data_IF_326238126975
#
_entry.id   IF_326238126975
#
_cell.length_a   1.000
_cell.length_b   1.000
_cell.length_c   1.000
_cell.angle_alpha   90.00
_cell.angle_beta   90.00
_cell.angle_gamma   90.00
#
_symmetry.space_group_name_H-M   'P 1'
#
loop_
_entity.id
_entity.type
_entity.pdbx_description
1 polymer ?
#
# COMPACT_ATOMS: atom_id res chain seq x y z
N UNK A 1 -13.65 41.53 69.80
CA UNK A 1 -12.86 41.20 68.73
C UNK A 1 -11.78 42.11 68.19
N UNK A 2 -10.51 42.16 68.33
CA UNK A 2 -9.72 43.48 68.18
C UNK A 2 -9.18 43.00 66.93
N UNK A 3 -9.35 44.46 66.20
CA UNK A 3 -8.46 44.59 64.67
C UNK A 3 -7.52 43.65 64.52
N UNK A 4 -6.61 43.34 65.36
CA UNK A 4 -5.71 42.70 65.37
C UNK A 4 -5.69 41.48 65.33
N UNK A 5 -7.20 40.32 66.00
CA UNK A 5 -6.97 39.27 65.85
C UNK A 5 -8.05 38.85 64.48
N UNK A 6 -8.73 39.69 63.79
CA UNK A 6 -9.38 39.96 62.46
C UNK A 6 -8.03 39.63 61.01
N UNK A 7 -7.34 40.78 61.10
CA UNK A 7 -6.38 41.01 60.99
C UNK A 7 -5.01 39.59 60.68
N UNK A 8 -4.96 38.66 61.68
CA UNK A 8 -4.08 37.42 62.19
C UNK A 8 -4.73 36.49 61.39
N UNK A 9 -6.21 36.29 61.41
CA UNK A 9 -7.55 35.33 60.44
C UNK A 9 -6.90 35.60 59.52
N UNK A 10 -7.08 36.78 58.57
CA UNK A 10 -7.35 36.73 57.21
C UNK A 10 -5.77 36.28 57.18
N UNK A 11 -4.79 36.77 57.49
CA UNK A 11 -3.39 36.40 56.91
C UNK A 11 -2.90 34.49 56.62
N UNK A 12 -3.30 34.02 58.24
CA UNK A 12 -3.70 32.87 58.08
C UNK A 12 -4.40 32.16 57.51
N UNK A 13 -5.79 32.65 56.52
CA UNK A 13 -6.27 31.96 55.49
C UNK A 13 -5.84 32.18 54.42
N UNK A 14 -5.43 33.44 54.25
CA UNK A 14 -4.47 33.94 52.68
C UNK A 14 -3.02 32.62 52.83
N UNK A 15 -2.19 32.12 53.63
CA UNK A 15 -1.28 31.29 53.72
C UNK A 15 -1.82 29.84 53.37
N UNK A 16 -2.81 29.70 54.16
CA UNK A 16 -3.49 28.53 54.06
C UNK A 16 -4.30 27.77 52.23
N UNK A 17 -4.69 29.31 51.67
CA UNK A 17 -5.55 29.24 50.21
C UNK A 17 -3.44 29.29 49.50
N UNK A 18 -2.77 29.84 50.45
CA UNK A 18 -1.45 29.83 49.04
C UNK A 18 -1.19 27.92 48.91
N UNK A 19 -1.05 27.93 50.14
CA UNK A 19 -0.39 26.31 50.25
C UNK A 19 -1.58 25.61 49.21
N UNK A 20 -2.61 25.37 49.90
CA UNK A 20 -3.81 24.91 48.85
C UNK A 20 -3.13 25.13 47.28
N UNK A 21 -3.49 25.94 47.17
CA UNK A 21 -2.95 26.54 45.22
C UNK A 21 -1.97 25.87 44.95
N UNK A 22 -0.71 25.88 45.62
CA UNK A 22 0.27 25.62 45.29
C UNK A 22 1.35 24.37 45.47
N UNK A 23 0.08 23.57 46.30
CA UNK A 23 -0.19 21.54 46.44
C UNK A 23 -0.58 21.64 44.81
N UNK A 24 -2.19 22.32 44.46
CA UNK A 24 -2.44 21.67 43.36
C UNK A 24 -1.90 21.98 42.38
N UNK A 25 -1.41 23.30 42.39
CA UNK A 25 -0.14 23.04 41.25
C UNK A 25 0.56 22.45 41.08
N UNK A 26 1.25 22.32 41.88
CA UNK A 26 2.33 20.85 41.79
C UNK A 26 1.89 19.27 41.74
N UNK A 27 0.75 19.12 42.14
CA UNK A 27 0.25 17.83 41.53
C UNK A 27 -0.69 17.45 40.32
N UNK A 28 -1.49 19.06 39.58
CA UNK A 28 -1.40 19.24 38.26
C UNK A 28 -0.20 19.11 37.54
N UNK A 29 1.21 19.74 37.34
CA UNK A 29 2.02 19.78 36.58
C UNK A 29 2.62 18.20 36.64
N UNK A 30 2.61 17.55 38.17
CA UNK A 30 2.67 16.62 38.34
C UNK A 30 2.09 15.65 37.11
N UNK A 31 1.10 15.27 37.14
CA UNK A 31 -0.58 14.61 35.86
C UNK A 31 0.06 15.13 34.57
N UNK A 32 0.53 16.44 34.08
CA UNK A 32 0.74 17.01 32.99
C UNK A 32 2.03 16.35 32.11
N UNK A 33 2.93 16.04 33.15
CA UNK A 33 4.24 15.48 32.79
C UNK A 33 4.61 14.28 32.80
N UNK A 34 3.70 13.30 33.87
CA UNK A 34 4.39 11.83 34.45
C UNK A 34 3.64 11.30 32.79
N UNK A 35 4.35 10.15 32.88
CA UNK A 35 3.78 9.30 32.11
C UNK A 35 2.57 8.84 32.29
N UNK A 36 1.60 8.00 31.29
CA UNK A 36 0.78 7.55 31.02
C UNK A 36 1.27 6.24 31.52
N UNK A 37 0.20 5.39 32.19
CA UNK A 37 0.07 3.77 32.43
C UNK A 37 -0.41 3.13 31.08
N UNK A 38 0.81 2.86 30.26
CA UNK A 38 0.48 2.12 28.89
C UNK A 38 1.32 0.39 29.30
N UNK A 39 0.39 -0.56 29.29
CA UNK A 39 0.41 -1.56 29.41
C UNK A 39 1.37 -2.81 28.76
N UNK A 40 1.59 -2.22 28.07
CA UNK A 40 2.43 -2.67 26.77
C UNK A 40 2.91 -1.69 25.62
N UNK A 41 4.29 -2.23 24.97
CA UNK A 41 4.96 -1.24 24.28
C UNK A 41 4.31 -1.48 23.02
N UNK A 42 3.91 -0.19 22.25
CA UNK A 42 3.10 -0.51 21.03
C UNK A 42 0.99 -0.29 21.19
N UNK A 43 0.90 -0.51 22.42
CA UNK A 43 -0.61 0.17 22.88
C UNK A 43 -0.78 0.95 22.25
N UNK A 44 -2.42 1.36 21.47
CA UNK A 44 -3.20 2.49 20.84
C UNK A 44 -4.45 2.44 21.92
N UNK A 45 -4.53 3.70 22.01
CA UNK A 45 -6.26 4.56 21.97
C UNK A 45 -6.71 5.02 21.37
N UNK A 46 -8.17 4.30 20.96
CA UNK A 46 -9.19 4.54 20.06
C UNK A 46 -10.08 5.52 20.39
N UNK A 47 -10.49 6.99 19.99
CA UNK A 47 -11.10 7.95 20.34
C UNK A 47 -12.09 7.79 18.87
N UNK A 48 -13.51 7.35 19.42
CA UNK A 48 -14.62 7.47 18.56
C UNK A 48 -14.80 8.91 17.72
N UNK A 49 -15.39 8.66 16.48
CA UNK A 49 -16.34 10.12 15.83
C UNK A 49 -16.88 10.51 16.43
N UNK A 50 -17.32 11.70 16.96
CA UNK A 50 -18.59 12.60 17.60
C UNK A 50 -18.61 12.91 19.03
N UNK A 51 -16.79 12.17 19.54
CA UNK A 51 -16.66 11.99 20.92
C UNK A 51 -16.66 13.23 21.49
N UNK A 52 -17.51 13.35 22.50
CA UNK A 52 -17.32 14.71 23.65
C UNK A 52 -15.78 14.30 24.27
N UNK A 53 -15.57 15.40 24.80
CA UNK A 53 -14.34 15.94 25.38
C UNK A 53 -14.23 14.74 26.80
N UNK A 54 -14.92 14.76 27.35
CA UNK A 54 -15.80 14.36 28.60
C UNK A 54 -16.39 12.29 28.15
N UNK A 55 -16.81 12.38 27.34
CA UNK A 55 -16.26 10.58 26.54
C UNK A 55 -14.66 10.52 26.22
N UNK A 56 -14.07 11.03 25.86
CA UNK A 56 -12.41 11.15 25.57
C UNK A 56 -12.00 11.01 27.05
N UNK A 57 -12.10 11.42 28.01
CA UNK A 57 -12.11 11.32 28.99
C UNK A 57 -12.38 9.78 29.81
N UNK A 58 -13.35 9.88 29.79
CA UNK A 58 -13.83 8.22 30.34
C UNK A 58 -13.39 6.96 29.20
N UNK A 59 -13.08 7.38 28.29
CA UNK A 59 -12.73 5.98 27.01
C UNK A 59 -10.80 6.29 27.85
N UNK A 60 -10.09 7.01 28.29
CA UNK A 60 -8.81 7.17 28.54
C UNK A 60 -8.76 6.14 29.72
N UNK A 61 -9.86 6.20 30.49
CA UNK A 61 -9.94 5.36 31.81
C UNK A 61 -10.17 4.54 31.66
N UNK A 62 -11.36 4.06 30.81
CA UNK A 62 -11.69 2.68 30.64
C UNK A 62 -10.91 1.71 29.93
N UNK A 63 -9.72 2.70 29.59
CA UNK A 63 -8.57 1.81 28.83
C UNK A 63 -7.07 1.64 29.81
N UNK A 64 -7.50 1.97 31.36
CA UNK A 64 -6.54 2.10 31.99
C UNK A 64 -5.11 3.12 31.73
N UNK A 65 -5.02 3.95 30.75
CA UNK A 65 -4.06 4.81 30.39
C UNK A 65 -4.10 5.92 32.12
N UNK A 66 -5.21 6.07 32.33
CA UNK A 66 -5.12 7.23 33.91
C UNK A 66 -6.43 7.07 34.22
N UNK A 67 -5.50 7.30 35.74
CA UNK A 67 -6.72 7.13 37.44
C UNK A 67 -6.95 8.77 37.38
N UNK A 68 -6.22 9.41 37.11
CA UNK A 68 -6.39 11.34 37.03
C UNK A 68 -7.91 11.48 37.16
N UNK A 69 -8.28 12.84 38.01
CA UNK A 69 -9.39 13.09 37.90
C UNK A 69 -9.97 14.09 36.38
N UNK A 70 -11.11 13.81 35.82
CA UNK A 70 -11.49 14.58 35.00
C UNK A 70 -11.33 15.81 34.90
N UNK A 71 -11.02 16.91 36.04
CA UNK A 71 -10.60 17.90 35.90
C UNK A 71 -9.29 18.33 35.68
N UNK A 72 -8.53 18.04 35.73
CA UNK A 72 -6.62 17.76 35.54
C UNK A 72 -6.83 17.61 33.88
N UNK A 73 -7.42 16.77 33.49
CA UNK A 73 -7.63 16.39 31.43
C UNK A 73 -8.27 17.81 31.14
N UNK A 74 -9.23 18.78 32.03
CA UNK A 74 -10.02 19.39 31.49
C UNK A 74 -9.27 20.67 31.53
N UNK A 75 -8.43 20.97 33.00
CA UNK A 75 -7.99 21.87 33.14
C UNK A 75 -6.69 22.36 31.70
N UNK A 76 -5.79 20.64 31.59
CA UNK A 76 -4.59 20.77 30.55
C UNK A 76 -5.18 21.48 29.50
N UNK A 77 -6.49 20.63 28.74
CA UNK A 77 -7.00 20.83 27.50
C UNK A 77 -7.16 22.37 27.36
N UNK A 78 -7.67 23.05 28.44
CA UNK A 78 -8.14 24.52 28.35
C UNK A 78 -6.47 25.30 28.52
N UNK A 79 -5.29 24.98 29.36
CA UNK A 79 -4.23 25.38 29.14
C UNK A 79 -3.63 25.35 27.87
N UNK A 80 -3.96 24.15 27.09
CA UNK A 80 -3.03 24.07 25.76
C UNK A 80 -4.34 24.75 24.43
N UNK A 81 -5.51 25.66 25.32
CA UNK A 81 -6.43 25.66 24.40
C UNK A 81 -6.78 24.52 23.11
N UNK A 82 -6.97 23.57 23.49
CA UNK A 82 -7.30 22.37 22.39
C UNK A 82 -8.71 21.65 22.45
N UNK A 83 -9.36 21.90 23.67
CA UNK A 83 -10.27 21.41 24.19
C UNK A 83 -11.85 21.08 23.60
N UNK A 84 -11.70 21.93 22.50
CA UNK A 84 -12.19 22.06 21.07
C UNK A 84 -12.20 21.46 19.77
N UNK A 85 -10.73 21.18 19.97
CA UNK A 85 -9.98 20.57 18.18
C UNK A 85 -9.25 19.29 18.67
N UNK A 86 -9.95 18.44 19.40
CA UNK A 86 -9.28 17.24 19.48
C UNK A 86 -10.12 16.48 18.58
N UNK A 87 -9.19 15.82 17.66
CA UNK A 87 -9.74 14.49 16.13
C UNK A 87 -9.91 13.41 17.00
N UNK A 88 -10.82 12.77 16.07
CA UNK A 88 -11.47 10.91 16.45
C UNK A 88 -10.17 10.56 16.06
N UNK A 89 -9.62 9.48 15.98
CA UNK A 89 -9.17 8.50 15.43
C UNK A 89 -8.17 7.30 16.12
N UNK A 90 -7.30 6.43 16.21
CA UNK A 90 -6.20 5.62 16.59
C UNK A 90 -4.81 6.27 16.70
N UNK A 91 -4.67 6.46 18.59
CA UNK A 91 -3.66 7.21 18.79
C UNK A 91 -2.51 6.44 19.26
N UNK A 92 -1.47 6.17 18.97
CA UNK A 92 -0.13 5.70 19.22
C UNK A 92 -0.37 5.99 21.02
N UNK A 93 0.09 4.60 22.04
CA UNK A 93 0.75 5.61 23.48
C UNK A 93 1.76 4.63 23.61
N UNK A 94 3.00 4.93 23.10
CA UNK A 94 4.78 4.37 23.13
C UNK A 94 4.88 4.48 24.81
N UNK A 95 5.49 3.83 25.68
CA UNK A 95 5.92 4.03 27.10
C UNK A 95 6.39 5.49 27.06
N UNK A 96 6.18 6.00 28.17
CA UNK A 96 6.65 7.32 28.43
C UNK A 96 5.82 8.60 28.18
N UNK A 97 4.77 8.32 27.06
CA UNK A 97 3.52 9.18 26.78
C UNK A 97 3.10 9.90 28.24
N UNK A 98 3.14 11.27 27.98
CA UNK A 98 2.32 12.40 28.70
C UNK A 98 1.11 12.75 28.08
N UNK A 99 -0.03 12.81 29.18
CA UNK A 99 -1.27 13.17 28.75
C UNK A 99 -1.20 15.05 27.71
N UNK A 100 -0.19 15.84 28.47
CA UNK A 100 0.43 17.08 27.31
C UNK A 100 0.50 16.18 25.95
N UNK A 101 1.27 15.25 25.66
CA UNK A 101 1.81 14.79 24.50
C UNK A 101 0.61 13.82 23.54
N UNK A 102 -0.18 13.00 24.17
CA UNK A 102 -1.39 12.48 23.74
C UNK A 102 -2.60 13.68 23.31
N UNK A 103 -2.53 14.52 24.24
CA UNK A 103 -3.57 15.64 23.62
C UNK A 103 -3.18 16.46 22.90
N UNK A 104 -2.02 16.63 22.32
CA UNK A 104 -1.14 17.82 21.92
C UNK A 104 -1.24 16.61 20.19
N UNK A 105 -1.27 15.52 20.66
CA UNK A 105 -0.99 14.52 18.97
C UNK A 105 -2.64 14.77 18.63
N UNK A 106 -3.50 14.50 19.43
CA UNK A 106 -5.09 14.22 19.13
C UNK A 106 -5.44 15.82 18.44
N UNK A 107 -4.99 16.87 19.25
CA UNK A 107 -4.85 18.37 18.86
C UNK A 107 -4.62 18.27 17.33
N UNK A 108 -3.39 17.86 16.96
CA UNK A 108 -2.64 18.12 15.71
C UNK A 108 -3.02 16.55 14.63
N UNK A 109 -4.29 15.58 14.90
CA UNK A 109 -4.85 14.84 14.53
C UNK A 109 -3.59 13.41 13.96
N UNK A 110 -2.83 12.98 14.40
CA UNK A 110 -1.72 12.08 14.59
C UNK A 110 -2.38 10.96 14.48
N UNK A 111 -2.74 11.32 13.91
CA UNK A 111 -3.34 9.68 14.15
C UNK A 111 -1.97 8.04 14.36
N UNK A 112 -2.62 7.01 14.46
CA UNK A 112 -1.92 6.09 14.43
C UNK A 112 -1.92 5.40 12.58
N UNK A 113 -1.26 5.61 11.97
CA UNK A 113 -1.15 5.23 10.43
C UNK A 113 -0.27 3.56 10.24
N UNK A 114 -0.79 2.91 9.59
CA UNK A 114 -0.49 1.73 9.15
C UNK A 114 -0.21 1.53 7.48
N UNK A 115 0.55 1.07 7.27
CA UNK A 115 0.65 0.86 5.18
C UNK A 115 0.52 -0.46 4.83
N UNK A 116 -0.13 -0.28 3.65
CA UNK A 116 -0.55 -1.31 3.34
C UNK A 116 0.40 -1.61 1.93
N UNK A 117 1.48 -2.66 1.65
CA UNK A 117 1.77 -2.66 0.56
C UNK A 117 1.64 -3.56 -0.68
N UNK A 118 1.08 -2.61 -1.89
CA UNK A 118 0.41 -3.49 -3.36
C UNK A 118 2.37 -4.22 -4.08
N UNK A 119 2.44 -5.53 -3.95
CA UNK A 119 3.33 -5.51 -4.58
C UNK A 119 3.57 -5.66 -6.05
N UNK A 120 4.90 -5.47 -6.54
CA UNK A 120 4.86 -5.58 -8.18
C UNK A 120 4.59 -7.32 -8.64
N UNK A 121 4.00 -7.41 -10.22
CA UNK A 121 3.15 -8.41 -10.21
C UNK A 121 2.38 -9.29 -9.64
N UNK A 122 1.73 -8.99 -8.39
CA UNK A 122 0.99 -9.38 -8.02
C UNK A 122 -0.39 -9.42 -9.20
N UNK A 123 -1.35 -10.37 -8.69
CA UNK A 123 -2.73 -10.39 -9.56
C UNK A 123 -3.52 -9.59 -8.34
N UNK A 124 -5.19 -9.26 -9.16
CA UNK A 124 -5.69 -8.35 -8.76
C UNK A 124 -6.56 -9.62 -7.84
N UNK A 125 -6.44 -11.05 -7.84
CA UNK A 125 -6.83 -11.76 -6.68
C UNK A 125 -6.22 -11.52 -5.61
N UNK A 126 -4.42 -11.85 -5.95
CA UNK A 126 -3.79 -11.38 -5.00
C UNK A 126 -3.54 -10.37 -3.91
N UNK A 127 -4.10 -9.24 -5.02
CA UNK A 127 -4.36 -8.38 -4.02
C UNK A 127 -5.20 -8.18 -2.74
N UNK A 128 -6.70 -8.33 -3.73
CA UNK A 128 -7.91 -8.79 -2.71
C UNK A 128 -7.45 -10.00 -1.60
N UNK A 129 -6.86 -10.69 -1.79
CA UNK A 129 -6.76 -11.62 -1.11
C UNK A 129 -5.61 -11.33 0.57
N UNK A 130 -4.72 -10.48 0.08
CA UNK A 130 -3.82 -9.37 0.67
C UNK A 130 -4.91 -8.59 1.45
N UNK A 131 -5.47 -7.70 1.15
CA UNK A 131 -6.59 -6.74 1.35
C UNK A 131 -7.04 -7.31 2.83
N UNK A 132 -7.87 -8.47 2.20
CA UNK A 132 -8.51 -9.19 3.38
C UNK A 132 -8.14 -9.75 4.85
N UNK A 133 -6.81 -9.80 4.41
CA UNK A 133 -5.49 -10.39 5.61
C UNK A 133 -5.21 -8.86 6.85
N UNK A 134 -5.77 -7.65 6.23
CA UNK A 134 -4.86 -6.03 6.45
C UNK A 134 -6.25 -5.71 8.11
N UNK A 135 -5.12 -5.83 9.11
CA UNK A 135 -5.46 -5.52 9.92
C UNK A 135 -6.24 -4.07 10.25
N UNK A 136 -7.10 -3.41 11.00
CA UNK A 136 -7.98 -2.40 11.11
C UNK A 136 -8.45 -1.97 9.85
N UNK A 137 -8.37 -2.12 8.89
CA UNK A 137 -8.87 -2.10 7.44
C UNK A 137 -10.17 -2.40 7.75
N UNK A 138 -11.60 -1.92 6.84
CA UNK A 138 -12.52 -2.18 6.80
C UNK A 138 -12.97 -3.56 5.53
N UNK A 139 -13.38 -3.97 5.44
CA UNK A 139 -13.34 -5.03 4.69
C UNK A 139 -14.80 -5.37 3.96
N UNK A 140 -14.75 -3.88 3.07
CA UNK A 140 -15.88 -3.51 2.31
C UNK A 140 -15.80 -3.92 0.70
N UNK A 141 -14.80 -4.70 0.30
CA UNK A 141 -15.06 -5.94 -0.74
C UNK A 141 -15.56 -7.35 -0.76
N UNK A 142 -15.72 -7.82 0.29
CA UNK A 142 -16.27 -8.99 0.86
C UNK A 142 -17.25 -9.24 0.17
N UNK A 143 -17.11 -10.32 -0.59
CA UNK A 143 -19.04 -10.64 -1.07
C UNK A 143 -19.22 -10.12 -2.10
N UNK A 144 -18.17 -9.07 -2.97
CA UNK A 144 -18.67 -8.35 -3.84
C UNK A 144 -17.77 -9.19 -5.11
N UNK A 145 -18.12 -9.30 -6.74
CA UNK A 145 -17.53 -9.31 -7.67
C UNK A 145 -16.75 -8.48 -8.25
N UNK A 146 -15.88 -8.37 -9.17
CA UNK A 146 -14.78 -7.44 -9.70
C UNK A 146 -15.77 -6.76 -10.57
N UNK A 147 -16.92 -6.96 -10.82
CA UNK A 147 -17.56 -5.70 -11.51
C UNK A 147 -18.10 -4.84 -10.64
N UNK A 148 -18.56 -5.35 -9.20
CA UNK A 148 -19.38 -4.14 -8.38
C UNK A 148 -18.07 -3.30 -7.46
N UNK A 149 -17.01 -4.02 -7.14
CA UNK A 149 -15.70 -3.65 -6.66
C UNK A 149 -14.88 -2.17 -7.32
N UNK A 150 -15.20 -2.73 -8.89
CA UNK A 150 -14.83 -1.60 -9.68
C UNK A 150 -15.76 -0.80 -10.17
N UNK A 151 -17.09 -0.69 -10.14
CA UNK A 151 -18.14 0.09 -10.14
C UNK A 151 -17.96 1.11 -8.71
N UNK A 152 -18.05 -0.04 -7.63
CA UNK A 152 -17.55 1.16 -6.33
C UNK A 152 -16.54 2.27 -5.60
N UNK A 153 -15.15 1.75 -6.59
CA UNK A 153 -13.90 2.65 -6.88
C UNK A 153 -13.81 3.78 -7.80
N UNK A 154 -15.46 3.61 -8.57
CA UNK A 154 -15.63 4.83 -10.34
C UNK A 154 -15.11 4.42 -11.02
N UNK A 155 -14.51 3.17 -11.71
CA UNK A 155 -13.93 2.78 -12.43
C UNK A 155 -15.33 1.67 -13.12
N UNK A 156 -16.34 2.02 -13.16
CA UNK A 156 -17.60 0.92 -13.83
C UNK A 156 -16.96 0.46 -15.72
N UNK A 157 -17.01 -0.43 -15.82
CA UNK A 157 -17.22 -1.40 -16.91
C UNK A 157 -15.34 -1.84 -17.27
N UNK A 158 -14.31 -1.31 -16.45
CA UNK A 158 -12.76 -2.21 -16.72
C UNK A 158 -12.89 -3.17 -16.19
N UNK A 159 -11.87 -3.33 -16.65
CA UNK A 159 -11.13 -4.85 -16.04
C UNK A 159 -10.26 -4.38 -14.92
N UNK A 160 -9.98 -5.45 -14.16
CA UNK A 160 -9.62 -4.72 -12.56
C UNK A 160 -7.75 -5.14 -13.04
N UNK A 161 -7.73 -6.05 -13.72
CA UNK A 161 -6.30 -6.40 -13.32
C UNK A 161 -5.41 -5.39 -14.34
N UNK A 162 -4.24 -5.15 -13.69
CA UNK A 162 -2.94 -4.58 -14.07
C UNK A 162 -3.23 -3.49 -13.72
N UNK A 163 -4.75 -2.63 -13.12
CA UNK A 163 -5.01 -1.57 -13.02
C UNK A 163 -4.96 -0.27 -11.55
N UNK A 164 -4.16 -1.46 -10.51
CA UNK A 164 -3.72 -0.60 -9.80
C UNK A 164 -2.17 -0.43 -9.33
N UNK A 165 -1.82 0.54 -9.11
CA UNK A 165 -0.10 0.79 -9.19
C UNK A 165 0.26 0.34 -7.61
N UNK A 166 1.28 -0.86 -7.91
CA UNK A 166 2.09 -1.34 -6.93
C UNK A 166 2.96 -0.65 -6.04
N UNK A 167 2.90 0.04 -4.88
CA UNK A 167 2.99 0.95 -3.88
C UNK A 167 2.78 0.82 -2.72
N UNK A 168 3.45 1.29 -1.71
CA UNK A 168 3.10 1.78 -0.20
C UNK A 168 1.88 2.63 0.25
N UNK A 169 0.46 2.32 0.88
CA UNK A 169 -0.33 3.04 0.62
C UNK A 169 -0.46 3.14 2.46
N UNK A 170 -0.97 4.29 2.70
CA UNK A 170 -0.99 4.44 3.89
C UNK A 170 -2.44 4.60 4.35
N UNK A 171 -2.58 3.61 5.74
CA UNK A 171 -4.46 4.13 6.07
C UNK A 171 -4.23 3.87 7.53
N UNK A 172 -5.33 4.61 8.21
CA UNK A 172 -5.80 4.54 9.20
C UNK A 172 -7.13 3.83 9.96
N UNK A 173 -7.08 3.15 10.79
CA UNK A 173 -8.47 2.28 11.33
C UNK A 173 -9.46 3.57 11.17
N UNK A 174 -10.52 2.72 10.38
CA UNK A 174 -11.78 3.01 9.84
C UNK A 174 -11.73 3.36 8.15
N UNK A 175 -10.56 3.26 7.77
CA UNK A 175 -10.20 3.03 5.78
C UNK A 175 -10.83 1.90 5.52
N UNK A 176 -11.21 1.77 4.70
CA UNK A 176 -11.68 0.75 4.17
C UNK A 176 -10.24 0.34 2.61
N UNK A 177 -10.92 -1.23 2.50
CA UNK A 177 -10.07 -1.85 0.86
C UNK A 177 -10.59 -1.25 0.00
N UNK A 178 -11.82 -0.94 0.09
CA UNK A 178 -11.96 0.44 -1.23
C UNK A 178 -11.38 1.72 -1.97
N UNK A 179 -11.13 2.15 -0.77
CA UNK A 179 -10.18 3.31 -0.09
C UNK A 179 -9.01 2.68 -1.02
N UNK A 180 -8.05 2.10 -0.46
CA UNK A 180 -6.98 1.91 -0.88
C UNK A 180 -6.72 1.35 -2.46
N UNK A 181 -7.55 0.73 -2.91
CA UNK A 181 -8.08 0.12 -3.90
C UNK A 181 -8.62 1.24 -4.55
N UNK A 182 -8.87 2.16 -4.31
CA UNK A 182 -9.35 4.05 -5.32
C UNK A 182 -8.00 4.68 -5.64
N UNK A 183 -7.14 4.91 -4.54
CA UNK A 183 -6.39 5.64 -4.45
C UNK A 183 -5.06 4.52 -5.38
N UNK A 184 -4.69 3.13 -5.44
CA UNK A 184 -4.11 2.79 -6.43
C UNK A 184 -4.24 3.13 -8.03
N UNK A 185 -5.69 2.90 -7.66
CA UNK A 185 -6.53 2.69 -9.59
C UNK A 185 -5.79 4.01 -9.79
N UNK A 186 -6.49 5.13 -8.87
CA UNK A 186 -5.98 6.67 -9.38
C UNK A 186 -4.30 6.82 -9.54
N UNK A 187 -3.74 6.21 -8.88
CA UNK A 187 -2.23 6.39 -8.84
C UNK A 187 -1.76 5.55 -10.21
N UNK A 188 -1.94 4.55 -10.37
CA UNK A 188 -2.22 3.33 -12.15
C UNK A 188 -2.42 4.59 -12.79
N UNK A 189 -3.72 4.99 -12.94
CA UNK A 189 -4.30 6.29 -14.73
C UNK A 189 -3.49 7.29 -14.17
N UNK A 190 -3.51 7.80 -13.39
CA UNK A 190 -2.18 8.79 -13.38
C UNK A 190 -1.02 8.85 -14.47
N UNK A 191 -0.76 7.41 -13.44
CA UNK A 191 1.13 7.22 -14.25
C UNK A 191 0.97 7.02 -15.39
N UNK A 192 -0.03 6.64 -16.08
CA UNK A 192 -0.23 6.20 -17.41
C UNK A 192 -0.14 7.48 -18.17
N UNK A 193 -1.08 8.23 -17.69
CA UNK A 193 -1.15 9.77 -18.52
C UNK A 193 -0.63 10.60 -18.46
N UNK A 194 0.49 10.41 -17.43
CA UNK A 194 2.40 10.98 -17.37
C UNK A 194 3.05 10.15 -18.37
N UNK A 195 3.01 9.29 -18.08
CA UNK A 195 4.41 8.86 -18.91
C UNK A 195 4.11 8.02 -20.36
N UNK A 196 2.63 8.33 -21.01
CA UNK A 196 2.39 7.96 -22.05
C UNK A 196 2.63 8.94 -23.46
N UNK A 197 2.76 9.83 -23.18
CA UNK A 197 2.77 11.07 -24.01
C UNK A 197 4.56 11.12 -24.24
N UNK A 198 5.52 10.54 -23.01
CA UNK A 198 6.75 10.34 -23.82
C UNK A 198 7.14 9.23 -23.92
N UNK A 199 6.47 8.26 -24.57
CA UNK A 199 6.90 7.10 -25.58
C UNK A 199 7.71 7.41 -26.41
N UNK A 200 8.52 6.32 -26.80
CA UNK A 200 9.82 5.93 -27.49
C UNK A 200 8.29 5.71 -29.22
N UNK A 201 8.68 6.40 -30.53
CA UNK A 201 7.92 6.64 -31.26
C UNK A 201 7.43 5.25 -32.43
N UNK A 202 6.74 5.25 -32.92
CA UNK A 202 6.50 3.89 -33.73
C UNK A 202 6.22 2.73 -32.92
N UNK A 203 5.98 2.69 -31.48
CA UNK A 203 5.51 1.31 -30.69
C UNK A 203 4.33 0.69 -31.12
N UNK A 204 4.18 -0.64 -31.59
CA UNK A 204 3.36 -1.24 -31.62
C UNK A 204 1.83 -1.34 -30.99
N UNK A 205 2.13 -0.32 -30.00
CA UNK A 205 0.86 -0.19 -28.71
C UNK A 205 0.18 1.05 -29.11
N UNK A 206 -1.14 0.68 -29.56
CA UNK A 206 -2.20 1.89 -29.74
C UNK A 206 -2.76 2.47 -28.69
N UNK A 207 -2.69 1.93 -27.52
CA UNK A 207 -3.23 2.77 -26.19
C UNK A 207 -2.72 2.68 -25.46
N UNK A 208 -2.71 3.57 -24.02
CA UNK A 208 -1.59 2.98 -22.69
C UNK A 208 -2.37 1.85 -22.42
N UNK A 209 -3.25 1.87 -22.51
CA UNK A 209 -3.71 -0.01 -21.99
C UNK A 209 -2.56 -0.50 -22.72
N UNK A 210 -2.73 -0.92 -23.94
CA UNK A 210 -1.25 -1.74 -24.42
C UNK A 210 0.02 -1.66 -24.09
N UNK A 211 0.28 -0.38 -23.35
CA UNK A 211 1.43 -0.60 -23.22
C UNK A 211 1.72 -1.07 -21.28
N UNK A 212 0.32 -1.22 -20.87
CA UNK A 212 -0.04 -1.73 -19.75
C UNK A 212 -0.18 -3.36 -19.75
N UNK A 213 -0.57 -3.79 -20.54
CA UNK A 213 -0.75 -5.21 -21.25
C UNK A 213 0.50 -5.89 -21.21
N UNK A 214 1.59 -5.14 -22.20
CA UNK A 214 2.53 -4.99 -22.56
C UNK A 214 3.42 -5.29 -20.96
N UNK A 215 3.42 -4.20 -20.42
CA UNK A 215 4.42 -4.39 -18.77
C UNK A 215 3.88 -5.22 -18.12
N UNK A 216 2.41 -5.58 -18.12
CA UNK A 216 2.36 -6.70 -16.66
C UNK A 216 3.18 -7.94 -17.30
N UNK A 217 3.48 -8.28 -18.63
CA UNK A 217 4.22 -9.49 -18.99
C UNK A 217 5.67 -8.94 -19.03
N UNK A 218 6.04 -8.13 -19.35
CA UNK A 218 7.80 -7.96 -18.69
C UNK A 218 7.76 -8.16 -17.17
N UNK A 219 6.82 -7.78 -16.32
CA UNK A 219 7.17 -7.96 -15.20
C UNK A 219 6.72 -9.23 -14.39
N UNK A 220 6.18 -10.13 -15.21
CA UNK A 220 6.14 -11.48 -14.66
C UNK A 220 7.20 -11.93 -15.56
N UNK A 221 7.96 -11.74 -16.64
CA UNK A 221 9.43 -12.19 -17.61
C UNK A 221 10.85 -11.94 -16.22
N UNK A 222 10.86 -10.98 -15.59
CA UNK A 222 12.40 -10.90 -15.00
C UNK A 222 11.70 -9.75 -13.69
N UNK A 223 12.68 -9.85 -12.48
CA UNK A 223 12.75 -9.02 -11.36
C UNK A 223 13.94 -8.34 -11.54
N UNK A 224 14.80 -8.20 -12.83
CA UNK A 224 16.07 -7.49 -12.83
C UNK A 224 15.58 -6.57 -13.94
N UNK A 225 16.10 -5.09 -13.19
CA UNK A 225 15.94 -4.13 -13.59
C UNK A 225 16.62 -3.59 -15.34
N UNK A 226 18.23 -4.34 -14.76
CA UNK A 226 19.16 -4.30 -16.07
C UNK A 226 18.51 -4.72 -17.41
N UNK A 227 17.53 -5.71 -17.43
CA UNK A 227 17.02 -6.93 -17.96
C UNK A 227 15.72 -6.18 -18.85
N UNK A 228 14.81 -5.38 -18.20
CA UNK A 228 13.29 -5.23 -18.34
C UNK A 228 13.39 -4.92 -19.83
N UNK A 229 14.29 -3.67 -20.04
CA UNK A 229 13.91 -2.75 -21.31
C UNK A 229 14.66 -3.74 -22.64
N UNK A 230 15.33 -5.03 -22.57
CA UNK A 230 16.27 -5.30 -23.32
C UNK A 230 14.40 -6.64 -23.90
N UNK A 231 13.88 -6.80 -22.47
CA UNK A 231 12.72 -8.10 -22.61
C UNK A 231 11.71 -7.45 -23.55
N UNK A 232 11.39 -6.44 -23.17
CA UNK A 232 10.24 -5.08 -23.76
C UNK A 232 10.81 -5.41 -25.06
N UNK A 233 11.89 -4.88 -25.53
CA UNK A 233 12.70 -5.03 -27.09
C UNK A 233 12.14 -6.12 -27.43
N UNK A 234 12.47 -7.10 -27.02
CA UNK A 234 12.08 -8.66 -27.65
C UNK A 234 10.55 -8.79 -27.97
N UNK A 235 9.54 -8.29 -27.39
CA UNK A 235 8.29 -8.29 -27.23
C UNK A 235 7.76 -7.58 -28.31
N UNK A 236 7.74 -6.05 -28.19
CA UNK A 236 8.15 -5.05 -29.02
C UNK A 236 8.43 -5.66 -30.49
N UNK A 237 9.61 -6.48 -30.74
CA UNK A 237 9.89 -6.39 -32.05
C UNK A 237 8.93 -7.97 -32.71
N UNK A 238 8.60 -8.60 -31.84
CA UNK A 238 7.74 -9.47 -31.86
C UNK A 238 6.44 -9.48 -32.61
N UNK A 239 5.66 -7.85 -32.02
CA UNK A 239 4.67 -7.25 -32.36
C UNK A 239 4.86 -7.28 -33.87
N UNK A 240 5.91 -6.19 -33.98
CA UNK A 240 6.45 -5.62 -35.06
C UNK A 240 6.10 -6.79 -36.30
N UNK A 241 7.07 -7.45 -36.14
CA UNK A 241 7.29 -9.00 -37.14
C UNK A 241 5.97 -9.71 -36.75
N UNK A 242 4.79 -9.52 -36.35
CA UNK A 242 3.67 -10.22 -36.35
C UNK A 242 3.93 -11.57 -35.80
N UNK A 243 4.75 -12.24 -35.18
CA UNK A 243 5.10 -12.94 -34.31
C UNK A 243 4.17 -13.64 -33.11
N UNK A 244 4.42 -14.68 -32.73
CA UNK A 244 3.58 -15.08 -31.51
C UNK A 244 4.53 -14.60 -30.47
N UNK A 245 3.56 -14.10 -28.89
CA UNK A 245 4.62 -13.47 -28.23
C UNK A 245 5.33 -14.65 -26.83
N UNK A 246 4.84 -16.33 -27.04
CA UNK A 246 5.51 -17.58 -26.33
C UNK A 246 5.84 -17.25 -25.54
N UNK A 247 4.64 -16.65 -24.45
CA UNK A 247 5.60 -16.31 -23.17
C UNK A 247 4.86 -17.31 -22.26
N UNK A 248 5.45 -17.78 -21.13
CA UNK A 248 5.06 -18.83 -20.00
C UNK A 248 4.01 -18.08 -19.14
N UNK A 249 4.36 -16.81 -18.65
CA UNK A 249 3.16 -16.43 -17.65
C UNK A 249 1.85 -15.54 -18.18
N UNK A 250 1.63 -16.24 -19.16
CA UNK A 250 0.62 -15.40 -20.05
C UNK A 250 -0.40 -16.81 -19.85
N UNK A 251 0.21 -18.29 -20.35
CA UNK A 251 -0.62 -19.37 -20.02
C UNK A 251 -1.07 -19.66 -19.16
N UNK A 252 0.08 -18.94 -17.29
CA UNK A 252 -0.28 -19.63 -16.46
C UNK A 252 -1.08 -18.47 -15.72
N UNK A 253 -1.75 -17.09 -16.47
CA UNK A 253 -2.57 -16.59 -15.82
C UNK A 253 -3.73 -17.05 -16.27
N UNK A 254 -3.51 -17.33 -17.93
CA UNK A 254 -5.05 -18.21 -18.57
C UNK A 254 -5.59 -19.27 -17.90
N UNK A 255 -4.56 -20.04 -17.27
CA UNK A 255 -4.66 -21.43 -16.45
C UNK A 255 -5.60 -20.90 -14.83
N UNK A 256 -5.29 -20.11 -14.39
CA UNK A 256 -5.90 -19.52 -13.33
C UNK A 256 -5.51 -20.42 -12.03
N UNK A 257 -6.81 -20.91 -11.46
CA UNK A 257 -6.32 -21.48 -10.56
C UNK A 257 -6.31 -22.87 -10.55
N UNK A 258 -6.52 -23.69 -11.82
CA UNK A 258 -6.04 -25.26 -12.34
C UNK A 258 -4.16 -24.83 -12.21
N UNK A 259 -3.75 -23.33 -12.49
CA UNK A 259 -2.28 -24.14 -12.18
C UNK A 259 -1.79 -24.12 -10.84
N UNK A 260 -0.69 -25.67 -10.87
CA UNK A 260 -0.14 -26.47 -9.98
C UNK A 260 1.01 -26.37 -9.97
N UNK A 261 1.63 -25.11 -9.84
CA UNK A 261 2.86 -24.72 -9.93
C UNK A 261 3.79 -25.47 -11.01
N UNK A 262 3.50 -26.11 -12.33
CA UNK A 262 4.25 -26.65 -13.73
C UNK A 262 3.31 -26.64 -14.77
N UNK A 263 4.21 -25.65 -15.90
CA UNK A 263 3.26 -26.04 -17.36
C UNK A 263 3.42 -27.30 -17.72
N UNK A 264 2.35 -28.17 -18.73
CA UNK A 264 2.81 -28.94 -19.25
C UNK A 264 2.55 -28.81 -21.04
N UNK A 265 3.11 -29.48 -21.84
CA UNK A 265 3.21 -29.18 -23.04
C UNK A 265 1.89 -29.49 -23.57
N UNK A 266 0.63 -29.65 -22.97
CA UNK A 266 -0.78 -29.69 -23.34
C UNK A 266 -1.23 -28.34 -23.13
N UNK A 267 -0.62 -27.66 -22.35
CA UNK A 267 -1.01 -26.27 -21.79
C UNK A 267 -0.95 -24.83 -22.65
N UNK A 268 0.19 -25.56 -22.98
CA UNK A 268 0.68 -24.67 -24.05
C UNK A 268 0.48 -24.93 -25.74
N UNK A 269 -0.20 -25.76 -25.81
CA UNK A 269 -0.80 -26.49 -27.40
C UNK A 269 -2.61 -25.99 -26.84
N UNK A 270 -3.28 -25.79 -25.81
CA UNK A 270 -5.11 -25.76 -25.30
C UNK A 270 -4.76 -23.92 -25.54
N UNK A 271 -5.70 -23.57 -26.87
CA UNK A 271 -6.56 -22.33 -27.18
C UNK A 271 -6.96 -21.53 -25.94
N UNK A 272 -6.52 -20.59 -25.47
CA UNK A 272 -7.21 -19.91 -24.51
C UNK A 272 -7.08 -18.08 -25.07
N UNK A 273 -8.10 -17.20 -24.25
CA UNK A 273 -7.91 -15.77 -24.72
C UNK A 273 -6.02 -15.41 -24.20
N UNK A 274 -5.40 -16.03 -23.33
CA UNK A 274 -4.11 -15.55 -22.81
C UNK A 274 -3.23 -16.42 -23.17
N UNK A 275 -3.49 -17.42 -24.18
CA UNK A 275 -2.37 -18.11 -24.70
C UNK A 275 -1.27 -17.34 -25.78
N UNK A 276 -0.76 -16.96 -25.56
CA UNK A 276 0.25 -16.41 -26.89
C UNK A 276 0.96 -17.35 -27.12
N UNK A 277 1.21 -18.89 -26.92
CA UNK A 277 1.59 -19.64 -28.08
C UNK A 277 0.92 -20.24 -29.21
N UNK A 278 -0.62 -19.45 -28.88
CA UNK A 278 -1.25 -20.02 -29.99
C UNK A 278 -1.91 -18.81 -30.37
N UNK A 279 -1.77 -17.56 -29.93
CA UNK A 279 -2.52 -16.09 -30.34
C UNK A 279 -1.89 -15.36 -30.32
N UNK A 280 -1.58 -14.43 -31.43
CA UNK A 280 -1.10 -13.47 -31.95
C UNK A 280 -1.49 -12.25 -31.22
N UNK A 281 -0.62 -11.40 -31.11
CA UNK A 281 -0.39 -10.44 -30.34
C UNK A 281 -0.68 -9.74 -28.82
N UNK A 282 -0.94 -9.12 -28.15
CA UNK A 282 -1.23 -9.13 -26.96
C UNK A 282 -2.01 -9.76 -26.31
N UNK A 283 -2.13 -10.31 -25.15
CA UNK A 283 -3.70 -10.54 -24.62
C UNK A 283 -4.53 -9.89 -24.28
N UNK A 284 -5.88 -9.86 -23.79
CA UNK A 284 -7.16 -9.33 -23.91
C UNK A 284 -7.18 -8.33 -22.94
N UNK A 285 -6.09 -8.78 -21.85
CA UNK A 285 -6.01 -7.88 -20.61
C UNK A 285 -4.42 -8.00 -19.82
N UNK A 286 -4.01 -6.97 -19.29
CA UNK A 286 -2.85 -7.49 -18.50
C UNK A 286 -3.00 -8.54 -17.26
N UNK A 287 -1.74 -8.89 -16.87
CA UNK A 287 -2.02 -10.55 -16.65
C UNK A 287 -1.01 -10.75 -15.21
N UNK A 288 -1.08 -9.07 -14.55
CA UNK A 288 -0.24 -8.74 -13.17
C UNK A 288 -0.41 -7.10 -12.88
N UNK A 289 -0.50 -6.64 -12.06
CA UNK A 289 -0.26 -5.34 -11.34
C UNK A 289 1.53 -4.90 -11.95
N UNK A 290 1.67 -4.43 -13.03
CA UNK A 290 2.82 -3.76 -13.01
C UNK A 290 3.39 -2.86 -12.50
N UNK A 291 4.45 -2.46 -11.80
CA UNK A 291 5.26 -1.46 -11.03
C UNK A 291 5.76 -0.20 -12.39
N UNK A 292 6.11 0.96 -12.14
CA UNK A 292 6.19 1.46 -12.64
C UNK A 292 7.95 1.37 -13.55
N UNK A 293 8.43 0.68 -13.22
CA UNK A 293 9.58 0.55 -13.62
C UNK A 293 9.47 -0.29 -15.23
N UNK A 294 8.46 -1.59 -14.98
CA UNK A 294 7.78 -2.44 -15.81
C UNK A 294 6.99 -1.24 -17.07
N UNK A 295 6.43 -0.47 -16.61
CA UNK A 295 5.50 0.73 -17.90
C UNK A 295 6.32 1.18 -18.59
N UNK A 296 7.26 1.65 -17.44
CA UNK A 296 8.58 2.47 -18.34
C UNK A 296 9.55 1.62 -19.28
N UNK A 297 9.82 0.50 -19.22
CA UNK A 297 10.35 -0.54 -19.81
C UNK A 297 9.46 -0.89 -21.16
N UNK A 298 8.45 -1.22 -21.30
CA UNK A 298 7.15 -0.92 -22.33
C UNK A 298 6.96 0.19 -23.19
N UNK A 299 7.16 0.97 -22.56
CA UNK A 299 7.33 2.51 -23.16
C UNK A 299 9.15 2.86 -23.67
N UNK A 300 9.97 2.57 -23.26
CA UNK A 300 11.27 2.66 -23.68
C UNK A 300 12.05 1.11 -24.06
N UNK A 301 11.80 0.44 -24.76
CA UNK A 301 12.16 -1.27 -25.13
C UNK A 301 13.73 -0.67 -25.18
N UNK A 302 14.35 -1.33 -25.02
CA UNK A 302 15.82 -1.18 -25.94
C UNK A 302 15.71 -1.64 -27.23
N UNK A 303 16.42 -0.75 -27.60
CA UNK A 303 16.92 -0.86 -29.59
C UNK A 303 17.72 -2.48 -29.49
N UNK A 304 17.43 -2.88 -30.86
CA UNK A 304 18.28 -3.94 -30.64
C UNK A 304 17.58 -5.12 -31.79
N UNK A 305 18.72 -6.27 -32.05
CA UNK A 305 17.68 -7.26 -33.33
C UNK A 305 17.17 -8.28 -32.35
N UNK A 306 17.54 -9.03 -31.55
CA UNK A 306 16.79 -10.11 -30.52
C UNK A 306 15.13 -10.19 -30.59
N UNK A 307 15.17 -11.63 -31.18
CA UNK A 307 13.86 -11.54 -31.35
C UNK A 307 13.44 -12.59 -30.12
N UNK A 308 14.50 -13.43 -29.27
CA UNK A 308 14.60 -14.76 -28.33
C UNK A 308 15.32 -14.12 -27.27
N UNK A 309 14.87 -15.02 -25.95
CA UNK A 309 15.56 -15.10 -24.97
C UNK A 309 15.30 -16.27 -24.00
N UNK A 310 16.66 -16.44 -23.42
CA UNK A 310 15.97 -17.61 -22.76
C UNK A 310 17.17 -17.64 -21.09
N UNK A 311 16.77 -17.91 -20.11
CA UNK A 311 17.10 -18.08 -18.68
C UNK A 311 18.20 -18.38 -18.53
N UNK A 312 19.21 -17.99 -18.15
CA UNK A 312 20.82 -18.83 -18.12
C UNK A 312 20.08 -19.52 -16.30
N UNK A 313 19.32 -19.83 -15.74
CA UNK A 313 19.73 -20.33 -14.18
C UNK A 313 20.30 -19.67 -13.24
N UNK A 314 20.87 -18.27 -13.21
CA UNK A 314 21.59 -17.48 -12.75
C UNK A 314 20.46 -15.90 -12.20
N UNK A 315 19.11 -16.14 -12.87
CA UNK A 315 18.49 -14.91 -12.59
C UNK A 315 18.67 -14.25 -13.59
N UNK A 316 19.61 -14.03 -15.01
CA UNK A 316 20.14 -13.98 -16.13
C UNK A 316 19.47 -13.99 -16.97
N UNK A 317 19.47 -13.65 -18.25
CA UNK A 317 18.90 -14.27 -19.48
C UNK A 317 20.13 -13.82 -20.27
N UNK A 318 20.16 -14.85 -21.77
CA UNK A 318 20.91 -14.71 -23.08
C UNK A 318 19.58 -14.40 -23.69
N UNK A 319 20.15 -13.60 -25.16
CA UNK A 319 19.14 -13.11 -25.65
C UNK A 319 20.13 -13.53 -27.42
N UNK A 320 19.25 -14.19 -28.05
CA UNK A 320 19.21 -14.45 -29.62
C UNK A 320 18.12 -13.81 -30.65
N UNK A 321 18.98 -13.28 -31.65
CA UNK A 321 18.62 -12.67 -32.62
C UNK A 321 17.92 -13.97 -33.65
N UNK A 322 18.12 -15.29 -33.64
CA UNK A 322 17.92 -16.25 -34.38
C UNK A 322 17.51 -17.25 -33.71
N UNK A 323 16.24 -18.08 -34.58
CA UNK A 323 15.95 -19.34 -33.85
C UNK A 323 17.09 -20.87 -33.66
N UNK A 324 17.95 -20.53 -34.47
CA UNK A 324 19.05 -21.91 -34.59
C UNK A 324 19.89 -21.05 -33.11
N UNK A 325 20.02 -19.42 -32.83
CA UNK A 325 21.20 -19.26 -31.63
C UNK A 325 20.41 -19.68 -30.15
N UNK A 326 19.02 -19.56 -30.70
CA UNK A 326 17.81 -19.79 -29.17
C UNK A 326 18.14 -21.25 -29.12
N UNK A 327 18.00 -21.67 -30.30
CA UNK A 327 17.93 -23.67 -30.02
C UNK A 327 19.27 -23.92 -29.34
N UNK A 328 20.69 -23.22 -29.48
CA UNK A 328 21.67 -23.66 -28.70
C UNK A 328 21.61 -23.39 -27.43
N UNK A 329 20.94 -21.92 -27.10
CA UNK A 329 20.97 -21.54 -25.69
C UNK A 329 20.00 -22.60 -24.91
N UNK A 330 19.14 -22.90 -25.65
CA UNK A 330 18.36 -23.16 -24.76
C UNK A 330 18.99 -24.74 -24.44
N UNK A 331 19.50 -25.16 -25.18
CA UNK A 331 20.69 -27.05 -24.93
C UNK A 331 21.42 -26.79 -24.20
N UNK A 332 22.03 -25.31 -24.06
CA UNK A 332 22.73 -25.18 -23.15
C UNK A 332 22.46 -25.27 -21.98
N UNK A 333 21.59 -23.91 -21.91
CA UNK A 333 21.29 -23.06 -20.39
C UNK A 333 20.08 -24.32 -19.52
N UNK A 334 19.11 -24.52 -20.59
CA UNK A 334 17.81 -25.18 -20.12
C UNK A 334 18.35 -27.08 -19.80
N UNK A 335 18.61 -27.66 -21.08
CA UNK A 335 19.23 -28.85 -21.13
C UNK A 335 20.13 -29.29 -20.32
N UNK A 336 21.22 -28.34 -20.07
CA UNK A 336 22.72 -28.75 -20.18
C UNK A 336 23.51 -29.35 -20.70
N UNK A 337 22.96 -28.96 -22.16
CA UNK A 337 23.77 -29.71 -23.20
C UNK A 337 25.13 -28.75 -23.98
N UNK A 338 25.55 -28.10 -22.71
CA UNK A 338 26.31 -26.86 -23.82
C UNK A 338 27.50 -27.92 -24.24
N UNK A 339 27.51 -27.76 -25.90
CA UNK A 339 28.72 -28.00 -26.83
C UNK A 339 29.80 -27.53 -26.37
N UNK A 340 31.28 -28.18 -26.01
CA UNK A 340 32.79 -27.42 -25.96
C UNK A 340 33.04 -26.50 -27.23
#
# INVERSE_FOLDING_TARGET
MTRKTWRNSILVLLLALTGVVLWGWRDFSRFSGAPLHVSAAGESVDIGRGSSFKEIVRQLRDQDLSTASPLYWRLLAVQMRVAGRLHAGEYATPAGITPRQLLANMAAGRVLQRNFTIVDGWTFRELLAALDKAEKLKHETAGLDHAAIMQRIGAAGEQPEGRFLPETYAYVKGDSDLDILKRAHVAMARTLDELWPGRDKDLPLATPYDALILASIVEKETGRADERAKIAGVFVRRLENHMLLQTDPTVIYGMGESYQGKIHKVDLTTDTPYNTYTRPGLPPTPIALPGKPAIMAALHPEPGTALYFVARGDGTHVFADTLAEQSRNVACYQLKKCSQ
#
